data_IF_897775756108
#
_entry.id   IF_897775756108
#
_cell.length_a   1.000
_cell.length_b   1.000
_cell.length_c   1.000
_cell.angle_alpha   90.00
_cell.angle_beta   90.00
_cell.angle_gamma   90.00
#
_symmetry.space_group_name_H-M   'P 1'
#
loop_
_entity.id
_entity.type
_entity.pdbx_description
1 polymer ?
#
# COMPACT_ATOMS: atom_id res chain seq x y z
N UNK A 1 14.09 -5.22 -14.78
CA UNK A 1 14.84 -3.70 -15.43
C UNK A 1 15.67 -4.55 -16.25
N UNK A 2 15.50 -4.14 -17.41
CA UNK A 2 16.20 -4.21 -18.63
C UNK A 2 16.96 -2.95 -19.58
N UNK A 3 18.10 -3.04 -19.27
CA UNK A 3 19.37 -1.59 -19.68
C UNK A 3 18.69 -1.37 -20.71
N UNK A 4 18.65 -0.03 -21.04
CA UNK A 4 18.25 0.55 -21.99
C UNK A 4 19.23 0.67 -23.30
N UNK A 5 20.47 0.13 -23.10
CA UNK A 5 21.75 0.30 -24.22
C UNK A 5 21.86 -1.61 -23.52
N UNK A 6 22.31 -2.15 -24.43
CA UNK A 6 23.18 -2.74 -24.73
C UNK A 6 24.81 -2.86 -23.93
N UNK A 7 25.55 -3.69 -23.58
CA UNK A 7 27.09 -3.26 -23.41
C UNK A 7 27.96 -2.63 -24.35
N UNK A 8 27.42 -2.72 -26.16
CA UNK A 8 28.48 -2.28 -27.23
C UNK A 8 27.94 -0.86 -26.85
N UNK A 9 26.73 -0.44 -26.58
CA UNK A 9 26.27 0.80 -27.11
C UNK A 9 24.98 0.86 -27.64
N UNK A 10 24.25 -0.24 -28.33
CA UNK A 10 23.23 -0.45 -29.45
C UNK A 10 21.99 -0.46 -28.10
N UNK A 11 21.05 -0.01 -28.77
CA UNK A 11 19.66 0.08 -27.80
C UNK A 11 18.68 -1.46 -27.54
N UNK A 12 18.94 -1.67 -26.81
CA UNK A 12 17.71 -2.64 -26.32
C UNK A 12 16.64 -2.71 -27.00
N UNK A 13 16.13 -4.14 -28.28
CA UNK A 13 15.30 -3.74 -28.81
C UNK A 13 13.85 -4.30 -27.75
N UNK A 14 14.22 -4.68 -26.57
CA UNK A 14 13.48 -4.69 -25.77
C UNK A 14 12.42 -3.03 -25.40
N UNK A 15 13.79 -2.25 -25.35
CA UNK A 15 13.25 -1.35 -25.23
C UNK A 15 12.13 0.10 -26.60
N UNK A 16 12.31 -0.83 -27.50
CA UNK A 16 11.64 -0.44 -29.13
C UNK A 16 10.31 -0.59 -28.77
N UNK A 17 10.43 -1.98 -27.95
CA UNK A 17 8.87 -2.87 -28.27
C UNK A 17 7.88 -2.27 -27.10
N UNK A 18 8.80 -1.44 -26.44
CA UNK A 18 7.87 -0.68 -24.95
C UNK A 18 7.11 0.60 -25.37
N UNK A 19 7.00 1.10 -26.56
CA UNK A 19 6.11 2.49 -26.96
C UNK A 19 6.12 3.55 -26.43
N UNK A 20 5.71 4.61 -26.76
CA UNK A 20 5.95 5.60 -26.32
C UNK A 20 4.93 5.83 -24.67
N UNK A 21 5.56 6.65 -23.53
CA UNK A 21 4.75 6.82 -22.45
C UNK A 21 4.86 5.80 -21.50
N UNK A 22 6.01 5.01 -21.46
CA UNK A 22 6.12 4.21 -20.63
C UNK A 22 7.31 4.85 -19.97
N UNK A 23 7.05 4.36 -18.50
CA UNK A 23 8.36 4.75 -17.25
C UNK A 23 8.84 3.47 -16.51
N UNK A 24 10.11 3.44 -16.43
CA UNK A 24 10.87 2.61 -15.54
C UNK A 24 11.94 3.66 -15.03
N UNK A 25 12.15 2.46 -14.06
CA UNK A 25 13.25 2.87 -12.88
C UNK A 25 14.56 1.91 -13.47
N UNK A 26 15.34 2.32 -12.93
CA UNK A 26 16.91 1.61 -13.06
C UNK A 26 17.69 2.18 -12.19
N UNK A 27 17.95 0.96 -10.72
CA UNK A 27 19.45 1.09 -9.73
C UNK A 27 20.77 1.09 -10.81
N UNK A 28 21.89 2.39 -10.65
CA UNK A 28 23.08 2.06 -11.11
C UNK A 28 23.31 0.86 -10.02
N UNK A 29 24.41 -0.35 -10.98
CA UNK A 29 24.73 -1.22 -9.70
C UNK A 29 26.15 -0.55 -9.34
N UNK A 30 25.95 -1.05 -8.18
CA UNK A 30 26.86 -0.40 -6.98
C UNK A 30 26.92 0.86 -6.25
N UNK A 31 25.70 1.53 -6.90
CA UNK A 31 25.30 3.11 -6.41
C UNK A 31 24.10 2.92 -5.93
N UNK A 32 23.86 3.84 -4.83
CA UNK A 32 22.09 3.96 -3.98
C UNK A 32 20.85 4.72 -5.31
N UNK A 33 22.52 5.20 -6.45
CA UNK A 33 21.82 6.13 -7.34
C UNK A 33 20.83 5.51 -8.21
N UNK A 34 19.37 6.11 -7.85
CA UNK A 34 17.88 5.51 -8.86
C UNK A 34 17.68 6.46 -10.04
N UNK A 35 18.06 6.05 -11.01
CA UNK A 35 17.60 6.81 -12.65
C UNK A 35 16.28 6.44 -12.98
N UNK A 36 15.46 7.38 -13.17
CA UNK A 36 14.39 6.90 -14.21
C UNK A 36 14.58 7.84 -15.23
N UNK A 37 13.58 6.94 -16.61
CA UNK A 37 13.58 7.16 -17.33
C UNK A 37 12.37 6.85 -18.15
N UNK A 38 11.74 7.69 -19.03
CA UNK A 38 10.81 8.17 -20.07
C UNK A 38 11.20 8.15 -21.50
N UNK A 39 10.29 7.66 -22.46
CA UNK A 39 10.22 7.81 -23.87
C UNK A 39 9.39 8.79 -24.08
N UNK A 40 9.83 10.01 -24.30
CA UNK A 40 9.00 11.16 -25.24
C UNK A 40 10.01 11.48 -26.07
N UNK A 41 8.77 11.80 -27.53
CA UNK A 41 9.26 11.83 -28.94
C UNK A 41 10.61 10.73 -29.74
N UNK A 42 10.12 9.73 -29.37
CA UNK A 42 11.24 8.56 -29.97
C UNK A 42 12.58 8.93 -28.51
N UNK A 43 12.52 9.59 -28.16
CA UNK A 43 13.61 9.45 -27.26
C UNK A 43 14.10 8.80 -25.68
N UNK A 44 14.73 8.23 -25.49
CA UNK A 44 14.77 8.16 -24.15
C UNK A 44 15.57 9.00 -23.00
N UNK A 45 14.63 9.57 -22.23
CA UNK A 45 15.29 10.92 -21.91
C UNK A 45 15.50 10.39 -20.23
N UNK A 46 16.85 10.38 -19.71
CA UNK A 46 17.01 9.64 -18.02
C UNK A 46 16.72 11.49 -17.76
N UNK A 47 16.37 11.51 -16.18
CA UNK A 47 16.16 12.01 -15.45
C UNK A 47 16.67 11.62 -13.96
N UNK A 48 17.90 12.52 -13.31
CA UNK A 48 17.96 12.16 -12.07
C UNK A 48 16.79 12.23 -11.11
N UNK A 49 16.45 11.49 -10.31
CA UNK A 49 16.02 11.54 -9.38
C UNK A 49 16.67 11.48 -8.09
N UNK A 50 17.42 12.72 -8.08
CA UNK A 50 18.18 12.39 -6.88
C UNK A 50 17.79 13.30 -5.80
N UNK A 51 18.87 12.91 -4.89
CA UNK A 51 18.43 13.23 -3.47
C UNK A 51 17.52 13.54 -2.42
N UNK A 52 16.32 14.35 -3.22
CA UNK A 52 15.26 14.47 -2.21
C UNK A 52 14.36 13.34 -2.07
N UNK A 53 14.96 11.87 -3.03
CA UNK A 53 13.22 10.86 -2.69
C UNK A 53 13.74 10.45 -1.23
N UNK A 54 14.74 9.88 -1.31
CA UNK A 54 14.80 9.60 0.13
C UNK A 54 14.64 10.28 1.11
N UNK A 55 14.61 11.46 0.87
CA UNK A 55 13.91 12.77 1.81
C UNK A 55 12.66 12.83 1.85
N UNK A 56 12.12 12.96 1.01
CA UNK A 56 10.53 12.79 0.49
C UNK A 56 10.02 11.92 1.02
N UNK A 57 10.23 10.28 0.50
CA UNK A 57 10.31 9.46 1.53
C UNK A 57 10.15 9.21 2.95
N UNK A 58 11.05 9.59 3.47
CA UNK A 58 11.27 9.90 4.89
C UNK A 58 10.55 11.16 5.73
N UNK A 59 10.51 11.91 4.86
CA UNK A 59 8.87 13.14 5.48
C UNK A 59 7.53 12.58 5.69
N UNK A 60 7.11 11.58 3.96
CA UNK A 60 6.08 10.99 3.90
C UNK A 60 6.11 10.38 5.17
N UNK A 61 7.36 8.67 5.95
CA UNK A 61 7.31 7.96 6.59
C UNK A 61 6.54 8.86 8.11
N UNK A 62 7.43 10.25 7.85
CA UNK A 62 7.12 10.73 9.67
C UNK A 62 5.71 10.93 9.30
N UNK A 63 5.02 11.86 8.27
CA UNK A 63 3.61 12.06 8.18
C UNK A 63 2.04 10.90 8.90
N UNK A 64 3.17 9.80 7.64
CA UNK A 64 1.86 9.01 8.30
C UNK A 64 1.82 8.45 9.36
N UNK A 65 3.33 8.41 9.95
CA UNK A 65 3.38 7.50 11.74
C UNK A 65 2.79 8.53 12.49
N UNK A 66 2.71 9.99 12.19
CA UNK A 66 1.86 11.26 13.07
C UNK A 66 0.21 10.32 12.65
N UNK A 67 -0.54 10.03 11.47
CA UNK A 67 -1.45 10.14 11.22
C UNK A 67 -1.79 8.93 11.87
N UNK A 68 -0.90 7.86 11.56
CA UNK A 68 -1.20 6.69 12.30
C UNK A 68 -1.24 6.95 14.04
N UNK A 69 -0.57 7.05 14.25
CA UNK A 69 -0.80 7.67 16.16
C UNK A 69 -1.99 8.44 16.06
N UNK A 70 -2.49 9.45 15.56
CA UNK A 70 -3.50 10.11 15.79
C UNK A 70 -4.69 8.98 15.73
N UNK A 71 -5.11 7.52 14.62
CA UNK A 71 -5.73 7.26 15.04
C UNK A 71 -6.20 6.72 16.02
N UNK A 72 -4.91 5.94 17.01
CA UNK A 72 -5.17 5.34 17.86
C UNK A 72 -5.76 6.00 19.30
N UNK A 73 -6.00 7.43 19.03
CA UNK A 73 -6.43 8.20 20.09
C UNK A 73 -8.03 7.98 19.82
N UNK A 74 -8.67 7.82 18.68
CA UNK A 74 -9.90 7.71 18.65
C UNK A 74 -10.82 6.41 19.51
N UNK A 75 -11.52 6.56 19.94
CA UNK A 75 -12.74 6.02 20.59
C UNK A 75 -13.19 5.32 19.24
N UNK A 76 -14.19 3.95 19.74
CA UNK A 76 -14.89 3.18 19.06
C UNK A 76 -15.99 4.09 18.83
N UNK A 77 -16.39 4.14 17.37
CA UNK A 77 -17.68 4.70 16.93
C UNK A 77 -18.59 4.20 15.67
N UNK A 78 -19.47 3.84 15.79
CA UNK A 78 -20.68 3.51 14.90
C UNK A 78 -21.93 4.05 14.63
N UNK A 79 -21.63 4.98 13.69
CA UNK A 79 -22.77 5.69 13.50
C UNK A 79 -23.22 5.91 11.64
N UNK A 80 -23.67 6.84 11.23
CA UNK A 80 -24.08 6.89 9.89
C UNK A 80 -23.19 7.31 8.62
N UNK A 81 -21.82 7.52 9.13
CA UNK A 81 -20.96 8.23 8.47
C UNK A 81 -19.38 7.71 8.29
N UNK A 82 -19.28 6.72 9.97
CA UNK A 82 -17.68 6.01 10.07
C UNK A 82 -18.05 5.13 11.26
N UNK A 83 -17.12 4.22 10.89
CA UNK A 83 -17.23 2.89 11.80
C UNK A 83 -15.58 3.15 12.85
N UNK A 84 -15.49 3.25 13.72
CA UNK A 84 -13.96 3.20 14.37
C UNK A 84 -13.97 1.83 15.72
N UNK A 85 -13.28 0.92 14.50
CA UNK A 85 -13.06 -0.32 15.94
C UNK A 85 -11.44 -0.10 16.22
N UNK A 86 -11.33 -0.42 17.20
CA UNK A 86 -10.31 -0.97 18.16
C UNK A 86 -9.87 -2.19 18.60
N UNK A 87 -9.43 -3.19 18.07
CA UNK A 87 -9.19 -4.41 17.93
C UNK A 87 -8.02 -5.21 18.10
N UNK A 88 -8.04 -6.30 18.30
CA UNK A 88 -6.71 -7.05 18.25
C UNK A 88 -6.56 -7.89 16.91
N UNK A 89 -5.60 -8.06 16.76
CA UNK A 89 -5.27 -8.95 15.30
C UNK A 89 -6.39 -10.41 15.18
N UNK A 90 -6.57 -10.70 16.36
CA UNK A 90 -7.35 -12.06 16.35
C UNK A 90 -8.87 -11.86 16.65
N UNK A 91 -9.15 -10.73 17.21
CA UNK A 91 -10.70 -10.20 16.89
C UNK A 91 -11.37 -10.06 15.78
N UNK A 92 -10.37 -9.23 14.26
CA UNK A 92 -10.97 -9.09 13.73
C UNK A 92 -12.03 -9.92 12.58
N UNK A 93 -11.62 -11.23 12.98
CA UNK A 93 -12.72 -12.45 11.82
C UNK A 93 -13.81 -12.04 12.10
N UNK A 94 -14.03 -12.05 13.82
CA UNK A 94 -15.54 -11.79 14.49
C UNK A 94 -16.02 -10.64 13.79
N UNK A 95 -15.18 -9.29 13.45
CA UNK A 95 -15.95 -8.08 13.40
C UNK A 95 -15.92 -8.04 11.22
N UNK A 96 -15.44 -9.05 10.38
CA UNK A 96 -15.47 -8.59 9.17
C UNK A 96 -16.69 -8.29 8.66
N UNK A 97 -17.74 -9.35 8.92
CA UNK A 97 -19.25 -8.84 8.36
C UNK A 97 -19.82 -7.01 8.60
N UNK A 98 -19.53 -6.90 10.14
CA UNK A 98 -19.54 -5.57 10.25
C UNK A 98 -18.84 -4.27 9.43
N UNK A 99 -17.43 -5.07 9.41
CA UNK A 99 -16.52 -3.40 8.36
C UNK A 99 -16.79 -4.18 7.28
N UNK A 100 -17.02 -4.74 6.51
CA UNK A 100 -17.48 -4.59 5.10
C UNK A 100 -18.65 -4.00 5.27
N UNK A 101 -20.01 -4.61 5.47
CA UNK A 101 -21.13 -4.00 5.46
C UNK A 101 -21.42 -2.68 5.70
N UNK A 102 -20.54 -2.12 6.85
CA UNK A 102 -20.06 -0.15 7.21
C UNK A 102 -19.91 0.03 5.52
N UNK A 103 -18.76 -0.49 5.53
CA UNK A 103 -17.89 -0.09 3.85
C UNK A 103 -18.39 0.02 2.55
N UNK A 104 -19.35 -1.04 2.74
CA UNK A 104 -20.35 -1.27 1.21
C UNK A 104 -21.88 -0.30 1.46
N UNK A 105 -21.80 0.25 2.59
CA UNK A 105 -22.62 1.42 2.77
C UNK A 105 -22.16 2.51 2.62
N UNK A 106 -20.89 2.48 2.91
CA UNK A 106 -20.27 4.01 2.08
C UNK A 106 -19.68 4.88 3.66
N UNK A 107 -19.77 4.25 4.55
CA UNK A 107 -19.47 4.36 5.72
C UNK A 107 -17.65 4.81 5.47
N UNK A 108 -16.97 5.59 6.43
CA UNK A 108 -15.82 5.41 6.36
C UNK A 108 -14.89 4.31 7.41
N UNK A 109 -14.29 3.63 7.22
CA UNK A 109 -14.00 2.17 8.57
C UNK A 109 -12.73 2.59 8.65
N UNK A 110 -12.55 2.73 10.19
CA UNK A 110 -10.79 2.54 10.82
C UNK A 110 -10.69 1.93 11.51
N UNK A 111 -9.97 0.45 11.40
CA UNK A 111 -9.42 -0.65 12.49
C UNK A 111 -7.74 -0.42 12.78
N UNK A 112 -8.21 -0.27 13.51
CA UNK A 112 -7.08 0.36 14.78
C UNK A 112 -6.58 -1.23 15.22
N UNK A 113 -5.36 -1.76 15.06
CA UNK A 113 -4.34 -3.18 15.44
C UNK A 113 -4.09 -2.68 16.41
N UNK A 114 -4.74 -2.99 17.78
CA UNK A 114 -4.00 -3.16 19.13
C UNK A 114 -2.16 -3.35 19.49
N UNK A 115 -2.60 -4.49 18.61
CA UNK A 115 -1.31 -5.54 18.65
C UNK A 115 -0.01 -4.30 18.27
N UNK A 116 1.48 -5.27 18.76
CA UNK A 116 2.72 -4.89 18.45
C UNK A 116 3.34 -6.07 18.09
N UNK A 117 4.56 -5.58 17.79
CA UNK A 117 5.58 -6.72 17.50
C UNK A 117 5.24 -6.99 16.09
N UNK A 118 5.41 -8.07 15.99
CA UNK A 118 4.59 -8.99 14.40
C UNK A 118 3.36 -9.69 14.61
N UNK A 119 3.03 -9.17 14.07
CA UNK A 119 1.12 -8.88 13.65
C UNK A 119 0.63 -9.94 12.72
N UNK A 120 -0.14 -10.70 12.94
CA UNK A 120 -0.79 -11.70 11.48
C UNK A 120 -1.90 -11.37 11.63
N UNK A 121 -2.24 -10.61 10.45
CA UNK A 121 -4.02 -10.53 10.37
C UNK A 121 -4.43 -11.54 9.20
N UNK A 122 -5.84 -12.29 9.27
CA UNK A 122 -6.51 -13.78 8.78
C UNK A 122 -6.75 -13.54 7.58
N UNK A 123 -6.68 -13.87 6.53
CA UNK A 123 -7.61 -14.00 5.29
C UNK A 123 -8.70 -13.81 5.01
N UNK A 124 -9.03 -12.65 4.56
CA UNK A 124 -10.46 -12.06 4.34
C UNK A 124 -10.98 -12.57 3.00
N UNK A 125 -12.62 -12.86 3.60
CA UNK A 125 -13.08 -13.03 2.44
C UNK A 125 -14.27 -12.27 2.61
N UNK A 126 -14.12 -12.32 1.44
CA UNK A 126 -16.00 -10.55 0.93
C UNK A 126 -17.38 -11.62 0.66
N UNK A 127 -17.56 -12.75 1.36
CA UNK A 127 -18.77 -13.47 1.65
C UNK A 127 -19.73 -12.60 2.33
N UNK A 128 -19.15 -11.38 2.95
CA UNK A 128 -20.11 -10.55 3.43
C UNK A 128 -20.95 -9.95 2.60
N UNK A 129 -20.69 -9.44 1.58
CA UNK A 129 -21.06 -8.45 0.69
C UNK A 129 -21.70 -9.17 -0.42
N UNK A 130 -23.05 -8.32 -0.86
CA UNK A 130 -23.36 -8.66 -2.12
C UNK A 130 -22.47 -8.47 -3.22
N UNK A 131 -21.22 -7.54 -3.40
CA UNK A 131 -20.62 -7.35 -4.17
C UNK A 131 -18.96 -8.47 -4.56
N UNK A 132 -18.57 -8.79 -5.31
CA UNK A 132 -17.56 -10.13 -5.20
C UNK A 132 -16.39 -9.19 -5.33
N UNK A 133 -15.14 -9.67 -4.62
CA UNK A 133 -14.05 -8.64 -4.85
C UNK A 133 -13.26 -8.60 -6.14
N UNK A 134 -13.23 -8.39 -6.89
CA UNK A 134 -13.22 -7.89 -8.18
C UNK A 134 -14.16 -6.73 -8.68
N UNK A 135 -14.77 -6.23 -7.67
CA UNK A 135 -15.38 -5.05 -8.09
C UNK A 135 -16.25 -4.37 -6.45
N UNK A 136 -14.78 -4.34 -5.56
CA UNK A 136 -15.15 -4.67 -4.22
C UNK A 136 -14.08 -2.59 -4.16
N UNK A 137 -15.11 -1.75 -4.73
CA UNK A 137 -14.86 -0.46 -4.66
C UNK A 137 -14.97 0.19 -3.86
N UNK A 138 -15.92 -0.57 -2.47
CA UNK A 138 -16.19 0.13 -1.15
C UNK A 138 -14.87 -0.40 -0.31
N UNK A 139 -13.59 -1.43 -0.94
CA UNK A 139 -12.50 -1.41 0.32
C UNK A 139 -11.72 0.10 0.38
N UNK A 140 -11.99 1.22 -0.70
CA UNK A 140 -11.47 2.21 -0.46
C UNK A 140 -11.60 2.59 0.57
N UNK A 141 -12.81 2.40 1.42
CA UNK A 141 -13.20 3.00 2.60
C UNK A 141 -12.53 2.32 3.60
N UNK A 142 -12.44 1.57 3.78
CA UNK A 142 -11.51 0.42 5.11
C UNK A 142 -9.95 1.18 4.79
N UNK A 143 -9.58 1.42 6.61
CA UNK A 143 -8.31 1.38 6.57
C UNK A 143 -7.76 0.41 7.59
N UNK A 144 -6.99 0.08 7.54
CA UNK A 144 -6.31 -1.11 8.43
C UNK A 144 -5.37 -0.19 9.55
N UNK A 145 -4.95 0.53 10.40
CA UNK A 145 -4.15 0.87 11.19
C UNK A 145 -3.14 0.00 12.22
N UNK A 146 -1.95 -0.04 11.88
CA UNK A 146 -0.90 -1.18 12.24
C UNK A 146 0.06 -0.50 12.81
N UNK A 147 0.20 0.72 13.15
CA UNK A 147 0.71 1.81 13.76
C UNK A 147 1.55 0.97 14.72
N UNK A 148 1.69 0.01 15.28
CA UNK A 148 2.32 -0.91 16.80
C UNK A 148 3.17 -1.14 16.54
N UNK A 149 2.81 -2.24 15.03
CA UNK A 149 3.68 -3.03 14.69
C UNK A 149 5.21 -2.66 13.97
N UNK A 150 5.67 -4.40 14.58
CA UNK A 150 7.24 -3.78 13.22
C UNK A 150 7.42 -4.86 12.36
N UNK A 151 6.58 -5.57 12.69
CA UNK A 151 5.86 -6.77 11.27
C UNK A 151 4.64 -7.05 10.72
N UNK A 152 4.01 -6.74 9.80
CA UNK A 152 2.71 -7.53 10.24
C UNK A 152 2.91 -8.28 8.88
N UNK A 153 2.18 -9.59 8.54
CA UNK A 153 1.82 -10.44 8.03
C UNK A 153 0.15 -10.23 7.34
N UNK A 154 0.20 -10.67 6.01
CA UNK A 154 -1.79 -10.87 5.83
C UNK A 154 -1.13 -11.77 4.55
N UNK A 155 -2.58 -12.64 4.39
CA UNK A 155 -3.05 -12.81 3.41
C UNK A 155 -3.97 -11.84 2.48
N UNK A 156 -4.97 -12.08 2.31
CA UNK A 156 -6.04 -11.38 1.28
C UNK A 156 -6.44 -10.41 2.12
N UNK A 157 -6.19 -9.01 1.55
CA UNK A 157 -6.87 -7.66 2.72
C UNK A 157 -7.69 -6.67 1.49
N UNK A 158 -8.91 -6.25 2.24
CA UNK A 158 -9.69 -5.62 1.64
C UNK A 158 -9.43 -4.25 2.69
N UNK A 159 -8.80 -2.93 1.59
CA UNK A 159 -8.56 -1.76 1.99
C UNK A 159 -7.24 -1.24 2.53
N UNK A 160 -6.88 -0.53 2.54
CA UNK A 160 -5.63 0.51 3.13
C UNK A 160 -5.30 -0.47 3.87
N UNK A 161 -3.61 -0.60 4.16
CA UNK A 161 -3.17 -0.93 5.07
C UNK A 161 -1.56 -0.04 5.47
N UNK A 162 -2.31 0.78 6.30
CA UNK A 162 -1.30 1.78 7.46
C UNK A 162 -0.29 1.18 8.17
N UNK A 163 0.94 0.97 8.05
CA UNK A 163 1.79 0.57 8.81
C UNK A 163 3.09 0.83 8.80
N UNK A 164 2.84 1.91 8.95
CA UNK A 164 4.17 3.03 8.98
C UNK A 164 5.82 3.29 9.62
N UNK A 165 5.99 1.71 10.83
CA UNK A 165 6.80 1.59 11.70
C UNK A 165 6.92 -0.08 11.52
N UNK A 166 6.40 -0.37 10.41
CA UNK A 166 6.49 -2.25 10.05
C UNK A 166 7.22 -2.33 8.51
N UNK A 167 7.60 -3.40 8.42
CA UNK A 167 8.08 -4.33 7.37
C UNK A 167 6.41 -5.23 7.09
N UNK A 168 6.05 -5.41 5.97
CA UNK A 168 4.88 -5.51 5.13
C UNK A 168 4.71 -6.74 4.81
N UNK A 169 4.75 -8.03 4.63
CA UNK A 169 5.02 -9.53 3.73
C UNK A 169 3.20 -9.41 3.68
N UNK A 170 2.66 -9.48 2.52
CA UNK A 170 1.29 -9.99 1.45
C UNK A 170 1.65 -11.13 0.98
N UNK A 171 0.81 -12.39 1.29
CA UNK A 171 0.99 -13.01 0.67
C UNK A 171 -0.03 -13.53 -0.55
N UNK A 172 -0.92 -12.62 -0.67
CA UNK A 172 -2.47 -12.58 -1.52
C UNK A 172 -2.22 -11.23 -2.29
N UNK A 173 -3.15 -10.95 -2.81
CA UNK A 173 -3.87 -9.97 -2.91
C UNK A 173 -4.07 -8.93 -1.97
N UNK A 174 -3.90 -7.89 -2.25
CA UNK A 174 -4.62 -6.00 -1.39
C UNK A 174 -5.47 -5.69 -2.34
N UNK A 175 -6.77 -5.93 -1.91
CA UNK A 175 -7.63 -4.90 -2.56
C UNK A 175 -7.39 -3.54 -2.13
N UNK A 176 -6.86 -2.55 -2.10
CA UNK A 176 -6.57 -1.16 -2.05
C UNK A 176 -5.22 -0.86 -1.67
N UNK A 177 -4.14 -0.58 -0.67
CA UNK A 177 -2.88 -0.18 -1.31
C UNK A 177 -2.08 -0.39 0.19
N UNK A 178 -0.78 -0.18 0.52
CA UNK A 178 -0.22 -0.05 1.18
C UNK A 178 0.69 1.04 1.95
N UNK A 179 0.81 1.32 2.83
CA UNK A 179 2.04 2.62 3.24
C UNK A 179 2.53 1.78 4.61
N UNK A 180 4.22 1.75 4.09
CA UNK A 180 4.83 0.84 5.30
C UNK A 180 6.28 1.53 4.90
#
# INVERSE_FOLDING_TARGET
VYPAYNSDGSRNELTEQIGQGYKFSIYEKDSDTLRRYFITDNKLVAYDVQDNIKETIAAKIVEMQGVSAGYYGRADVDNDTELVLNLTAGDVESHLKQIFLAADAGKKVLVNILDCGNVTLAHQDDNYTSVRHEHADWAANIIWNFGNASYVETGRVFGYILAPNATVHNGNNVIGGIIC
#
